data_IF_076789745612
#
_entry.id   IF_076789745612
#
_cell.length_a   1.000
_cell.length_b   1.000
_cell.length_c   1.000
_cell.angle_alpha   90.00
_cell.angle_beta   90.00
_cell.angle_gamma   90.00
#
_symmetry.space_group_name_H-M   'P 1'
#
loop_
_entity.id
_entity.type
_entity.pdbx_description
1 polymer ?
#
# COMPACT_ATOMS: atom_id res chain seq x y z
N UNK A 1 -3.02 -28.37 22.96
CA UNK A 1 -3.31 -29.88 22.21
C UNK A 1 -1.84 -30.01 22.45
N UNK A 2 -1.56 -31.28 23.26
CA UNK A 2 -0.07 -32.29 23.10
C UNK A 2 0.09 -32.46 22.01
N UNK A 3 1.01 -32.34 21.33
CA UNK A 3 1.68 -33.00 20.33
C UNK A 3 2.61 -34.32 20.57
N UNK A 4 2.99 -34.89 19.68
CA UNK A 4 3.47 -36.55 20.06
C UNK A 4 5.13 -35.94 19.62
N UNK A 5 5.19 -34.44 19.03
CA UNK A 5 6.85 -34.00 19.25
C UNK A 5 6.86 -33.14 19.39
N UNK A 6 7.77 -32.45 19.94
CA UNK A 6 8.20 -31.29 20.55
C UNK A 6 8.65 -30.09 19.29
N UNK A 7 8.82 -30.77 18.23
CA UNK A 7 9.34 -30.06 16.89
C UNK A 7 8.45 -29.89 16.11
N UNK A 8 7.09 -30.43 15.99
CA UNK A 8 6.53 -30.62 15.31
C UNK A 8 5.01 -29.14 16.41
N UNK A 9 5.21 -29.20 17.49
CA UNK A 9 4.77 -28.37 18.61
C UNK A 9 5.03 -27.02 18.29
N UNK A 10 6.42 -27.19 17.89
CA UNK A 10 7.03 -25.39 18.21
C UNK A 10 7.34 -24.92 16.54
N UNK A 11 6.91 -25.76 15.68
CA UNK A 11 6.56 -25.34 13.94
C UNK A 11 5.19 -24.83 14.13
N UNK A 12 4.14 -25.29 14.79
CA UNK A 12 2.59 -25.05 14.56
C UNK A 12 2.46 -23.88 15.64
N UNK A 13 3.40 -23.86 16.44
CA UNK A 13 3.09 -22.55 17.32
C UNK A 13 3.77 -20.85 16.53
N UNK A 14 4.85 -21.30 15.76
CA UNK A 14 5.73 -20.46 14.61
C UNK A 14 4.62 -19.73 13.54
N UNK A 15 4.16 -20.93 13.11
CA UNK A 15 2.88 -20.87 11.88
C UNK A 15 1.96 -19.93 12.49
N UNK A 16 1.12 -20.92 13.55
CA UNK A 16 -0.01 -20.19 14.07
C UNK A 16 0.40 -18.67 14.66
N UNK A 17 1.51 -17.98 14.53
CA UNK A 17 2.01 -16.52 15.09
C UNK A 17 1.35 -15.68 13.77
N UNK A 18 1.21 -16.43 12.46
CA UNK A 18 1.13 -15.21 11.78
C UNK A 18 -0.32 -15.28 11.57
N UNK A 19 -1.05 -13.82 11.09
CA UNK A 19 -2.11 -13.03 11.36
C UNK A 19 -2.96 -14.04 10.06
N UNK A 20 -4.34 -14.19 10.67
CA UNK A 20 -5.21 -15.17 10.33
C UNK A 20 -5.07 -16.42 10.34
N UNK A 21 -3.86 -17.51 10.54
CA UNK A 21 -3.49 -18.58 10.89
C UNK A 21 -3.77 -18.95 12.25
N UNK A 22 -5.06 -20.00 12.47
CA UNK A 22 -5.46 -20.49 13.47
C UNK A 22 -4.81 -21.52 13.81
N UNK A 23 -4.13 -22.58 15.16
CA UNK A 23 -3.77 -23.41 14.91
C UNK A 23 -4.19 -24.81 14.64
N UNK A 24 -5.23 -25.42 14.29
CA UNK A 24 -5.45 -26.05 13.10
C UNK A 24 -5.01 -25.91 11.81
N UNK A 25 -5.22 -24.80 11.19
CA UNK A 25 -4.54 -24.65 10.08
C UNK A 25 -3.07 -24.73 10.08
N UNK A 26 -2.05 -24.35 10.87
CA UNK A 26 -0.74 -24.50 11.40
C UNK A 26 -0.33 -25.63 11.71
N UNK A 27 -1.23 -26.92 11.87
CA UNK A 27 -1.09 -27.87 12.25
C UNK A 27 -1.11 -28.56 10.99
N UNK A 28 -2.03 -28.17 9.92
CA UNK A 28 -2.36 -28.78 8.80
C UNK A 28 -1.02 -28.24 7.69
N UNK A 29 -0.69 -27.39 7.89
CA UNK A 29 0.39 -26.60 7.03
C UNK A 29 1.71 -27.65 7.47
N UNK A 30 2.24 -27.56 8.65
CA UNK A 30 3.17 -28.64 9.23
C UNK A 30 3.34 -30.09 8.96
N UNK A 31 1.90 -30.65 8.81
CA UNK A 31 1.71 -32.00 8.19
C UNK A 31 2.13 -32.06 6.60
N UNK A 32 1.76 -30.83 6.17
CA UNK A 32 1.76 -30.91 4.52
C UNK A 32 3.46 -31.26 4.32
N UNK A 33 4.32 -29.49 4.73
CA UNK A 33 5.35 -29.58 4.88
C UNK A 33 6.54 -30.95 4.55
N UNK A 34 5.88 -32.04 5.91
CA UNK A 34 6.95 -32.86 6.61
C UNK A 34 6.24 -34.27 5.23
N UNK A 35 5.36 -34.15 4.70
CA UNK A 35 4.90 -34.74 2.82
C UNK A 35 5.56 -34.43 1.84
N UNK A 36 6.39 -33.43 2.09
CA UNK A 36 7.29 -32.88 0.99
C UNK A 36 9.00 -33.39 0.98
N UNK A 37 9.44 -33.48 -0.44
CA UNK A 37 10.92 -33.09 0.32
C UNK A 37 11.21 -32.55 0.71
N UNK A 38 12.76 -32.63 1.60
CA UNK A 38 12.83 -31.70 2.38
C UNK A 38 13.48 -30.40 1.97
N UNK A 39 13.69 -30.33 0.17
CA UNK A 39 13.89 -29.16 -0.27
C UNK A 39 13.18 -28.12 0.12
N UNK A 40 11.80 -28.95 -0.53
CA UNK A 40 10.83 -27.42 -0.31
C UNK A 40 10.74 -26.84 0.75
N UNK A 41 10.65 -27.79 2.07
CA UNK A 41 11.04 -26.81 3.28
C UNK A 41 11.81 -25.66 3.63
N UNK A 42 13.07 -26.10 3.42
CA UNK A 42 14.13 -25.51 3.28
C UNK A 42 14.25 -23.89 2.11
N UNK A 43 13.57 -24.66 1.28
CA UNK A 43 13.78 -23.17 0.11
C UNK A 43 12.63 -22.43 0.60
N UNK A 44 11.66 -22.88 1.52
CA UNK A 44 10.85 -22.01 2.10
C UNK A 44 11.18 -20.80 2.93
N UNK A 45 11.81 -21.74 3.60
CA UNK A 45 12.69 -21.22 4.88
C UNK A 45 13.77 -20.12 4.69
N UNK A 46 14.62 -20.76 3.74
CA UNK A 46 15.56 -19.53 3.28
C UNK A 46 15.01 -18.34 2.90
N UNK A 47 13.90 -18.64 1.78
CA UNK A 47 12.74 -17.34 1.45
C UNK A 47 12.39 -16.63 2.41
N UNK A 48 11.56 -17.08 3.19
CA UNK A 48 11.45 -15.83 4.51
C UNK A 48 12.31 -15.31 5.19
N UNK A 49 13.71 -15.87 5.67
CA UNK A 49 14.75 -15.63 6.07
C UNK A 49 15.45 -14.54 5.44
N UNK A 50 15.28 -14.56 3.93
CA UNK A 50 15.63 -13.56 2.71
C UNK A 50 15.15 -12.44 2.36
N UNK A 51 13.82 -12.58 3.18
CA UNK A 51 12.33 -11.74 2.54
C UNK A 51 12.48 -10.76 3.99
N UNK A 52 13.34 -10.89 4.94
CA UNK A 52 13.67 -10.32 6.70
C UNK A 52 15.01 -9.67 6.33
N UNK A 53 15.63 -10.35 5.86
CA UNK A 53 17.18 -9.75 5.32
C UNK A 53 17.68 -8.74 4.33
N UNK A 54 17.54 -9.02 3.17
CA UNK A 54 17.76 -8.70 1.82
C UNK A 54 16.94 -7.98 1.46
N UNK A 55 15.61 -7.58 2.23
CA UNK A 55 15.01 -6.30 1.76
C UNK A 55 15.00 -5.09 1.85
N UNK A 56 15.43 -3.81 1.07
CA UNK A 56 15.63 -3.24 1.31
C UNK A 56 14.12 -1.86 0.67
N UNK A 57 13.99 -0.67 1.72
CA UNK A 57 13.21 0.46 1.90
C UNK A 57 13.93 0.81 0.85
N UNK A 58 13.14 1.36 -0.73
CA UNK A 58 13.48 2.87 -1.73
C UNK A 58 13.79 3.82 -1.02
N UNK A 59 15.53 4.27 -1.38
CA UNK A 59 15.48 6.16 -0.21
C UNK A 59 14.92 6.56 -0.93
N UNK A 60 13.90 7.24 -2.33
CA UNK A 60 12.82 7.58 -3.13
C UNK A 60 11.59 7.66 -2.98
N UNK A 61 11.28 6.63 -2.48
CA UNK A 61 9.62 6.20 -2.64
C UNK A 61 9.29 5.63 -1.43
N UNK A 62 10.53 5.55 -0.35
CA UNK A 62 9.95 4.22 0.43
C UNK A 62 9.33 2.45 0.58
N UNK A 63 9.42 2.24 -1.13
CA UNK A 63 8.71 1.34 -1.54
C UNK A 63 9.86 0.27 -1.27
N UNK A 64 9.35 -1.32 -0.97
CA UNK A 64 9.96 -2.32 -0.84
C UNK A 64 10.75 -2.58 -2.32
N UNK A 65 11.82 -3.17 -1.92
CA UNK A 65 13.09 -3.13 -3.39
C UNK A 65 14.07 -4.11 -2.94
N UNK A 66 14.62 -4.59 -3.97
CA UNK A 66 15.87 -5.39 -3.78
C UNK A 66 17.32 -4.66 -3.57
N UNK A 67 17.02 -3.56 -4.50
CA UNK A 67 18.41 -2.56 -4.34
C UNK A 67 17.90 -1.08 -3.76
N UNK A 68 18.63 0.06 -3.64
CA UNK A 68 18.38 1.20 -2.99
C UNK A 68 17.52 2.05 -3.52
N UNK A 69 17.78 2.00 -4.80
CA UNK A 69 16.30 2.64 -5.71
C UNK A 69 15.71 1.13 -6.43
N UNK A 70 14.23 1.58 -6.13
CA UNK A 70 12.94 0.39 -6.62
C UNK A 70 13.41 0.83 -7.92
N UNK A 71 12.88 -0.46 -9.04
CA UNK A 71 12.54 -0.20 -10.02
C UNK A 71 11.55 0.52 -10.74
N UNK A 72 10.76 1.04 -10.08
CA UNK A 72 9.59 2.12 -10.64
C UNK A 72 10.02 3.49 -10.40
N UNK A 73 11.27 3.88 -9.57
CA UNK A 73 11.91 5.14 -9.59
C UNK A 73 13.53 5.44 -9.95
N UNK A 74 14.04 4.14 -10.57
CA UNK A 74 15.00 3.54 -11.54
C UNK A 74 14.06 3.93 -12.86
N UNK A 75 12.83 4.03 -13.18
CA UNK A 75 12.51 3.88 -14.50
C UNK A 75 12.74 4.87 -15.35
N UNK A 76 13.01 5.05 -16.43
CA UNK A 76 13.40 6.31 -17.63
C UNK A 76 11.48 6.48 -18.12
N UNK A 77 10.99 4.80 -18.11
CA UNK A 77 9.58 5.38 -18.45
C UNK A 77 8.85 5.81 -18.07
N UNK A 78 9.18 6.32 -16.54
CA UNK A 78 8.43 7.00 -15.87
C UNK A 78 8.69 8.69 -15.69
N UNK A 79 7.41 9.54 -15.35
CA UNK A 79 7.65 10.39 -15.32
C UNK A 79 7.69 10.77 -13.67
N UNK A 80 8.75 12.03 -13.28
CA UNK A 80 9.35 12.81 -12.09
C UNK A 80 8.24 13.54 -11.58
N UNK A 81 7.22 14.51 -12.93
CA UNK A 81 6.14 15.24 -12.72
C UNK A 81 5.11 14.92 -11.78
N UNK A 82 4.83 13.82 -11.68
CA UNK A 82 3.05 13.02 -11.18
C UNK A 82 3.93 12.21 -10.14
N UNK A 83 3.41 12.17 -8.47
CA UNK A 83 3.71 11.57 -7.19
C UNK A 83 2.38 11.23 -6.85
N UNK A 84 2.34 9.95 -6.93
CA UNK A 84 1.00 9.33 -6.53
C UNK A 84 1.38 9.29 -4.74
N UNK A 85 0.90 9.93 -3.86
CA UNK A 85 1.28 9.73 -2.62
C UNK A 85 0.18 8.28 -1.95
N UNK A 86 0.15 7.31 -1.62
CA UNK A 86 -0.28 6.03 -0.67
C UNK A 86 0.08 5.83 0.59
N UNK A 87 -0.93 5.18 1.23
CA UNK A 87 -0.62 4.65 2.76
C UNK A 87 0.87 3.77 3.02
N UNK A 88 0.59 2.66 1.99
CA UNK A 88 1.75 1.57 1.94
C UNK A 88 1.73 1.12 0.93
N UNK A 89 2.66 -0.56 0.53
CA UNK A 89 2.91 -1.02 -0.89
C UNK A 89 2.05 -1.43 -1.66
N UNK A 90 1.20 -2.15 -0.77
CA UNK A 90 -0.52 -2.67 -1.01
C UNK A 90 -1.02 -1.99 -1.77
N UNK A 91 -1.19 -0.60 -2.03
CA UNK A 91 -1.77 0.49 -2.87
C UNK A 91 -1.08 0.68 -3.85
N UNK A 92 0.54 0.73 -3.74
CA UNK A 92 1.27 0.53 -5.04
C UNK A 92 0.76 -0.28 -5.67
N UNK A 93 0.92 -1.79 -5.67
CA UNK A 93 0.63 -2.81 -6.26
C UNK A 93 -1.12 -2.72 -7.21
N UNK A 94 -1.83 -2.28 -6.06
CA UNK A 94 -3.32 -2.25 -6.58
C UNK A 94 -3.40 -1.17 -7.87
N UNK A 95 -2.60 0.15 -7.72
CA UNK A 95 -2.44 0.98 -8.63
C UNK A 95 -1.71 0.80 -10.02
N UNK A 96 -1.05 -0.26 -9.94
CA UNK A 96 0.45 -0.96 -10.95
C UNK A 96 -0.70 -1.66 -11.60
N UNK A 97 -1.27 -2.94 -11.03
CA UNK A 97 -2.30 -3.38 -11.52
C UNK A 97 -3.06 -2.80 -12.63
N UNK A 98 -3.18 -1.74 -12.18
CA UNK A 98 -4.38 -0.91 -13.60
C UNK A 98 -3.40 -0.48 -14.64
N UNK A 99 -2.27 -0.59 -15.24
CA UNK A 99 -1.35 -0.27 -15.84
C UNK A 99 -2.08 1.09 -16.70
N UNK A 100 -2.43 2.09 -15.70
CA UNK A 100 -2.61 2.94 -16.18
C UNK A 100 -1.99 4.61 -15.79
N UNK A 101 -0.93 3.70 -14.52
CA UNK A 101 -0.30 5.62 -13.98
C UNK A 101 0.68 5.24 -14.62
N UNK A 102 1.67 6.18 -14.91
CA UNK A 102 2.71 6.52 -15.31
C UNK A 102 3.80 7.31 -14.81
N UNK A 103 3.16 7.71 -13.22
CA UNK A 103 4.24 8.81 -12.16
C UNK A 103 4.92 7.50 -11.36
N UNK A 104 5.35 8.29 -10.33
CA UNK A 104 6.14 7.95 -9.77
C UNK A 104 5.34 7.89 -8.10
N UNK A 105 5.68 7.06 -7.01
CA UNK A 105 5.24 6.83 -5.66
C UNK A 105 5.94 7.65 -4.42
N UNK A 106 4.98 7.90 -3.73
CA UNK A 106 5.39 8.01 -2.57
C UNK A 106 4.91 7.22 -0.87
N UNK A 107 5.08 6.34 -0.40
CA UNK A 107 4.69 5.50 0.49
C UNK A 107 4.74 6.27 2.00
N UNK A 108 3.33 6.90 2.36
CA UNK A 108 3.84 7.26 3.66
C UNK A 108 4.12 6.69 4.96
N UNK A 109 3.56 5.17 5.40
CA UNK A 109 4.14 4.27 6.39
C UNK A 109 2.74 4.26 7.18
N UNK A 110 1.99 4.68 6.46
CA UNK A 110 0.51 4.35 6.85
C UNK A 110 -0.02 6.04 7.07
N UNK A 111 -1.08 6.36 8.10
CA UNK A 111 -1.94 7.62 7.91
C UNK A 111 -1.81 7.92 9.20
N UNK A 112 -2.42 9.55 9.59
CA UNK A 112 -2.90 9.83 10.48
C UNK A 112 -3.42 9.26 11.25
N UNK A 113 -3.44 8.73 12.58
CA UNK A 113 -4.49 7.92 13.45
C UNK A 113 -4.43 8.00 14.84
N UNK A 114 -4.78 9.19 15.61
CA UNK A 114 -4.29 9.00 16.66
C UNK A 114 -5.36 8.43 17.94
N UNK A 115 -6.32 7.59 17.24
CA UNK A 115 -6.58 6.32 18.29
C UNK A 115 -5.53 5.50 18.29
N UNK A 116 -4.98 5.06 17.53
CA UNK A 116 -3.40 4.37 17.15
C UNK A 116 -2.35 4.88 17.53
N UNK A 117 -2.43 6.07 17.84
CA UNK A 117 -1.26 6.45 18.56
C UNK A 117 -0.11 7.16 17.28
N UNK A 118 -0.63 7.20 16.06
CA UNK A 118 0.03 7.41 14.58
C UNK A 118 0.11 9.21 14.92
N UNK A 119 0.67 9.88 14.72
CA UNK A 119 1.30 11.62 14.18
C UNK A 119 1.89 11.14 13.27
N UNK A 120 1.89 12.32 12.82
CA UNK A 120 2.63 13.14 11.13
C UNK A 120 4.18 13.04 11.48
N UNK A 121 4.92 12.78 12.49
CA UNK A 121 6.11 12.74 12.41
C UNK A 121 6.36 11.38 12.12
N UNK A 122 5.56 10.14 12.18
CA UNK A 122 5.95 8.65 12.54
C UNK A 122 5.68 8.57 10.81
N UNK A 123 5.52 9.28 10.30
CA UNK A 123 5.22 9.13 8.45
C UNK A 123 5.72 9.85 7.99
N UNK A 124 6.30 9.42 6.42
CA UNK A 124 7.23 9.55 5.20
C UNK A 124 6.91 11.28 5.07
N UNK A 125 6.36 12.00 5.65
CA UNK A 125 5.66 13.37 5.04
C UNK A 125 6.99 14.33 4.72
N UNK A 126 8.30 14.31 5.58
CA UNK A 126 9.18 14.81 5.24
C UNK A 126 9.63 14.27 3.51
N UNK A 127 9.91 13.73 2.94
CA UNK A 127 9.94 13.55 1.90
C UNK A 127 9.27 13.91 0.52
N UNK A 128 8.22 14.67 1.43
CA UNK A 128 7.51 14.96 -0.06
C UNK A 128 7.89 16.69 0.02
N UNK A 129 8.59 17.29 1.13
CA UNK A 129 9.20 18.21 1.02
C UNK A 129 10.66 18.25 0.26
N UNK A 130 11.28 17.26 0.23
CA UNK A 130 12.33 16.54 -0.34
C UNK A 130 12.43 17.02 -2.43
N UNK A 131 10.65 16.20 -2.11
CA UNK A 131 10.65 15.89 -3.83
C UNK A 131 9.94 17.55 -4.02
N UNK A 132 9.81 18.60 -3.27
CA UNK A 132 9.51 19.60 -3.67
C UNK A 132 10.75 20.31 -3.98
N UNK A 133 11.58 20.48 -3.17
CA UNK A 133 13.08 21.03 -3.54
C UNK A 133 13.52 20.65 -4.57
N UNK A 134 13.37 19.33 -5.02
CA UNK A 134 13.81 18.79 -6.31
C UNK A 134 13.41 19.95 -7.34
N UNK A 135 12.09 20.60 -7.41
CA UNK A 135 11.71 21.22 -8.75
C UNK A 135 11.30 20.33 -10.00
N UNK A 136 10.74 19.01 -9.68
CA UNK A 136 10.27 18.25 -10.91
C UNK A 136 9.20 18.06 -10.97
N UNK A 137 8.13 18.10 -9.50
CA UNK A 137 7.17 17.69 -9.46
C UNK A 137 6.03 18.85 -9.46
N UNK A 138 4.70 18.32 -10.62
CA UNK A 138 4.03 19.47 -10.64
C UNK A 138 2.58 18.95 -9.80
N UNK A 139 2.40 17.68 -9.70
CA UNK A 139 1.25 17.27 -9.24
C UNK A 139 1.38 16.41 -8.43
N UNK A 140 0.81 16.16 -7.06
CA UNK A 140 0.75 15.39 -5.88
C UNK A 140 -0.79 14.75 -5.98
N UNK A 141 -0.71 13.14 -6.21
CA UNK A 141 -2.52 12.66 -6.35
C UNK A 141 -2.38 12.19 -4.94
N UNK A 142 -3.33 12.19 -4.29
CA UNK A 142 -3.63 11.84 -2.68
C UNK A 142 -4.56 9.92 -3.23
N UNK A 143 -3.53 8.75 -3.08
CA UNK A 143 -4.15 7.50 -3.57
C UNK A 143 -4.56 7.17 -1.81
N UNK A 144 -4.95 8.06 -1.34
CA UNK A 144 -5.21 7.57 0.85
C UNK A 144 -6.68 6.59 0.89
N UNK A 145 -6.57 5.75 2.04
CA UNK A 145 -8.30 5.39 1.96
C UNK A 145 -9.53 6.61 2.07
N UNK A 146 -10.26 5.99 1.54
CA UNK A 146 -11.81 7.24 2.13
C UNK A 146 -12.09 7.06 3.16
N UNK A 147 -11.74 7.22 3.95
CA UNK A 147 -11.86 7.10 5.76
C UNK A 147 -11.20 8.17 6.42
N UNK A 148 -12.27 8.66 7.46
CA UNK A 148 -11.68 9.80 8.33
C UNK A 148 -10.22 10.35 8.42
N UNK A 149 -9.52 9.37 8.41
CA UNK A 149 -7.76 8.97 8.98
C UNK A 149 -7.54 9.72 7.76
N UNK A 150 -7.94 8.99 6.40
CA UNK A 150 -7.42 9.28 5.28
C UNK A 150 -7.50 10.38 4.72
N UNK A 151 -8.64 10.73 4.56
CA UNK A 151 -8.74 12.11 4.47
C UNK A 151 -8.06 13.12 5.37
N UNK A 152 -8.17 13.01 6.85
CA UNK A 152 -7.63 14.01 7.80
C UNK A 152 -5.52 14.03 7.06
N UNK A 153 -5.07 12.83 6.60
CA UNK A 153 -4.09 12.44 6.50
C UNK A 153 -3.55 13.76 5.19
N UNK A 154 -4.77 13.29 3.88
CA UNK A 154 -4.22 14.13 2.95
C UNK A 154 -4.56 15.74 3.49
N UNK A 155 -5.85 16.02 3.80
CA UNK A 155 -5.78 17.61 4.44
C UNK A 155 -4.70 18.12 5.02
N UNK A 156 -4.02 17.22 6.11
CA UNK A 156 -2.75 17.96 6.88
C UNK A 156 -1.82 18.07 5.84
N UNK A 157 -1.36 17.41 4.67
CA UNK A 157 -0.40 17.33 4.11
C UNK A 157 -0.69 18.57 2.83
N UNK A 158 -1.65 18.66 2.44
CA UNK A 158 -2.29 19.69 1.63
C UNK A 158 -1.70 20.97 2.48
N UNK A 159 -2.06 20.96 3.44
CA UNK A 159 -2.54 22.37 4.14
C UNK A 159 -0.68 22.58 4.76
N UNK A 160 -0.09 21.84 4.87
CA UNK A 160 1.41 21.96 5.33
C UNK A 160 1.86 22.60 3.67
N UNK A 161 1.80 22.11 2.30
CA UNK A 161 2.27 22.36 0.86
C UNK A 161 1.05 23.20 0.64
N UNK A 162 0.14 23.51 0.45
CA UNK A 162 -0.83 24.23 0.20
C UNK A 162 -0.02 26.01 -0.75
N UNK A 163 0.94 26.13 -0.54
CA UNK A 163 1.33 27.51 -0.81
C UNK A 163 2.53 27.49 -1.76
N UNK A 164 2.60 26.01 -2.28
CA UNK A 164 3.84 25.88 -3.05
C UNK A 164 3.05 25.74 -4.70
N UNK A 165 3.82 25.61 -5.71
CA UNK A 165 3.40 26.20 -7.37
C UNK A 165 2.65 24.94 -7.39
N UNK A 166 2.71 23.52 -6.42
CA UNK A 166 2.55 22.28 -7.16
C UNK A 166 1.08 21.81 -7.04
N UNK A 167 0.66 21.19 -7.77
CA UNK A 167 -0.80 20.82 -7.86
C UNK A 167 -1.19 20.29 -6.57
N UNK A 168 -2.38 19.32 -6.32
CA UNK A 168 -3.09 18.60 -5.22
C UNK A 168 -4.32 17.89 -5.98
N UNK A 169 -4.03 16.85 -5.83
CA UNK A 169 -5.30 16.19 -6.39
C UNK A 169 -6.05 14.83 -5.90
N UNK A 170 -6.96 14.24 -5.69
CA UNK A 170 -7.05 12.85 -5.09
C UNK A 170 -7.47 12.22 -5.82
N UNK A 171 -7.29 10.75 -5.73
CA UNK A 171 -8.13 10.08 -7.24
C UNK A 171 -9.95 9.91 -6.93
N UNK A 172 -10.06 9.62 -7.63
CA UNK A 172 -12.20 9.98 -7.86
C UNK A 172 -12.47 9.05 -7.11
N UNK A 173 -13.55 9.30 -6.09
CA UNK A 173 -14.16 8.45 -5.10
C UNK A 173 -15.80 7.88 -6.19
N UNK A 174 -16.03 6.96 -6.27
CA UNK A 174 -17.40 6.74 -6.83
C UNK A 174 -17.85 5.58 -6.75
N UNK A 175 -18.69 5.07 -7.78
CA UNK A 175 -20.01 3.98 -7.37
C UNK A 175 -18.86 2.71 -8.43
N UNK A 176 -18.96 1.73 -7.91
CA UNK A 176 -17.73 0.91 -8.18
C UNK A 176 -18.33 0.33 -9.64
N UNK A 177 -17.45 -0.05 -10.92
CA UNK A 177 -18.18 -0.80 -11.86
C UNK A 177 -19.10 -2.33 -11.76
N UNK A 178 -20.22 -2.33 -11.86
CA UNK A 178 -21.42 -3.37 -12.14
C UNK A 178 -21.34 -3.47 -10.33
N UNK A 179 -21.79 -2.40 -10.16
CA UNK A 179 -22.48 -2.09 -8.21
C UNK A 179 -23.72 -1.83 -8.60
N UNK A 180 -24.76 -2.17 -8.55
CA UNK A 180 -26.53 -2.14 -8.99
C UNK A 180 -26.54 -0.77 -7.67
N UNK A 181 -27.40 0.28 -8.07
CA UNK A 181 -26.73 1.83 -7.06
C UNK A 181 -27.76 1.23 -5.48
N UNK A 182 -28.83 0.02 -5.56
CA UNK A 182 -29.35 -0.35 -4.51
C UNK A 182 -28.59 -0.53 -3.22
N UNK A 183 -27.38 -1.22 -4.30
CA UNK A 183 -26.05 -1.80 -2.67
C UNK A 183 -25.07 -0.54 -2.77
N UNK A 184 -25.11 0.63 -2.93
CA UNK A 184 -24.54 1.55 -2.60
C UNK A 184 -24.15 1.86 -1.37
N UNK A 185 -23.46 2.33 -0.56
CA UNK A 185 -23.35 2.91 0.34
C UNK A 185 -23.73 4.56 0.36
N UNK A 186 -24.90 5.42 1.09
CA UNK A 186 -25.00 6.51 0.96
C UNK A 186 -23.99 7.51 0.87
N UNK A 187 -23.05 7.69 1.17
CA UNK A 187 -22.23 8.52 1.34
C UNK A 187 -21.28 8.79 0.20
N UNK A 188 -21.42 7.31 -0.66
CA UNK A 188 -20.60 7.76 -1.98
C UNK A 188 -21.42 7.93 -3.09
N UNK A 189 -22.61 7.07 -2.88
CA UNK A 189 -23.78 7.56 -3.66
C UNK A 189 -23.76 8.82 -3.84
N UNK A 190 -23.66 9.74 -2.32
CA UNK A 190 -24.29 11.05 -2.60
C UNK A 190 -22.78 12.00 -3.10
N UNK A 191 -22.04 11.49 -2.74
CA UNK A 191 -20.42 12.18 -3.66
C UNK A 191 -20.76 11.88 -5.21
N UNK A 192 -20.67 10.62 -5.38
CA UNK A 192 -20.91 10.13 -6.69
C UNK A 192 -21.53 11.38 -7.38
N UNK A 193 -23.14 11.47 -7.26
CA UNK A 193 -23.93 12.51 -7.15
C UNK A 193 -23.81 13.95 -7.43
N UNK A 194 -22.55 14.43 -7.01
CA UNK A 194 -22.33 15.64 -5.90
C UNK A 194 -20.92 16.05 -7.32
N UNK A 195 -20.17 15.34 -8.02
CA UNK A 195 -18.93 15.16 -8.09
C UNK A 195 -19.23 14.57 -9.85
N UNK A 196 -20.44 14.86 -10.30
CA UNK A 196 -20.67 13.82 -11.54
C UNK A 196 -20.09 14.33 -12.37
N UNK A 197 -19.76 13.51 -13.63
CA UNK A 197 -18.93 14.12 -14.92
C UNK A 197 -20.21 14.68 -15.57
N UNK A 198 -19.69 15.44 -16.94
CA UNK A 198 -20.40 15.79 -18.19
C UNK A 198 -20.65 14.38 -18.96
N UNK A 199 -21.76 13.92 -19.23
CA UNK A 199 -21.73 12.80 -20.15
C UNK A 199 -21.31 12.92 -22.16
N UNK A 200 -19.87 12.37 -22.27
CA UNK A 200 -19.70 12.35 -23.09
C UNK A 200 -19.37 11.28 -24.01
N UNK A 201 -19.75 11.08 -25.46
CA UNK A 201 -19.47 9.90 -26.00
C UNK A 201 -17.37 9.74 -26.10
N UNK A 202 -16.94 10.08 -25.12
CA UNK A 202 -15.38 9.34 -24.77
C UNK A 202 -15.41 9.18 -23.15
N UNK A 203 -16.34 8.85 -22.51
CA UNK A 203 -16.51 8.61 -21.27
C UNK A 203 -17.22 7.37 -21.02
N UNK A 204 -17.03 5.85 -21.57
CA UNK A 204 -17.90 4.76 -21.24
C UNK A 204 -17.79 4.71 -19.78
#
# INVERSE_FOLDING_TARGET
MDYPSKVLAKAVDEISGLPGIGRKTALRLALHLLKQPNSRAMSLGNSLISLVNDIKYCKECHNFSDFEICEICSSDKRTDELICIVEDVRDVIAIENTGKYTGKYLILGGKISPMEGVGPNQLNIPSIEKKLNEGKVREFIFALSATMEGDTTAYYIYKKFKNTEVNFSSIARGISVGDELEYADEISLGRSIMNRLPYNEGNP
#
